data_IF_308622191272
#
_entry.id   IF_308622191272
#
_cell.length_a   1.000
_cell.length_b   1.000
_cell.length_c   1.000
_cell.angle_alpha   90.00
_cell.angle_beta   90.00
_cell.angle_gamma   90.00
#
_symmetry.space_group_name_H-M   'P 1'
#
loop_
_entity.id
_entity.type
_entity.pdbx_description
1 polymer ?
2 water ?
#
# COMPACT_ATOMS: atom_id res chain seq x y z
N UNK A 5 -30.28 -0.38 -4.63
CA UNK A 5 -31.55 -0.87 -5.14
C UNK A 5 -32.09 -2.00 -4.28
N UNK A 6 -31.43 -3.16 -4.36
CA UNK A 6 -31.83 -4.33 -3.60
C UNK A 6 -31.61 -4.12 -2.10
N UNK A 7 -32.46 -4.76 -1.29
CA UNK A 7 -32.25 -4.69 0.15
C UNK A 7 -31.01 -5.48 0.54
N UNK A 8 -30.45 -5.14 1.70
CA UNK A 8 -29.32 -5.92 2.19
C UNK A 8 -29.71 -7.38 2.40
N UNK A 9 -30.96 -7.62 2.82
CA UNK A 9 -31.43 -8.99 2.96
C UNK A 9 -31.36 -9.73 1.62
N UNK A 10 -31.86 -9.09 0.56
CA UNK A 10 -31.88 -9.72 -0.76
C UNK A 10 -30.47 -9.95 -1.27
N UNK A 11 -29.55 -9.01 -1.01
CA UNK A 11 -28.18 -9.20 -1.47
C UNK A 11 -27.57 -10.44 -0.85
N UNK A 12 -27.77 -10.64 0.45
CA UNK A 12 -27.21 -11.80 1.14
C UNK A 12 -27.90 -13.07 0.68
N UNK A 13 -29.23 -13.07 0.68
CA UNK A 13 -29.97 -14.28 0.32
C UNK A 13 -29.70 -14.69 -1.13
N UNK A 14 -29.64 -13.72 -2.05
CA UNK A 14 -29.37 -14.07 -3.44
C UNK A 14 -27.95 -14.59 -3.62
N UNK A 15 -26.97 -13.97 -2.95
CA UNK A 15 -25.61 -14.48 -3.02
C UNK A 15 -25.55 -15.95 -2.60
N UNK A 16 -26.25 -16.30 -1.52
CA UNK A 16 -26.24 -17.65 -0.97
C UNK A 16 -26.98 -18.63 -1.88
N UNK A 17 -28.21 -18.29 -2.27
CA UNK A 17 -29.07 -19.27 -2.95
C UNK A 17 -28.62 -19.52 -4.38
N UNK A 18 -27.95 -18.57 -5.00
CA UNK A 18 -27.48 -18.72 -6.38
C UNK A 18 -25.96 -18.86 -6.48
N UNK A 19 -25.26 -19.05 -5.35
CA UNK A 19 -23.81 -19.24 -5.34
C UNK A 19 -23.11 -18.13 -6.13
N UNK A 20 -23.51 -16.87 -5.84
CA UNK A 20 -22.93 -15.71 -6.51
C UNK A 20 -21.71 -15.21 -5.76
N UNK A 21 -20.59 -14.97 -6.45
CA UNK A 21 -19.33 -14.73 -5.73
C UNK A 21 -19.07 -13.28 -5.30
N UNK A 22 -19.78 -12.28 -5.81
CA UNK A 22 -19.48 -10.90 -5.48
C UNK A 22 -20.67 -10.24 -4.79
N UNK A 23 -20.38 -9.43 -3.78
CA UNK A 23 -21.40 -8.72 -3.00
C UNK A 23 -21.03 -7.25 -2.95
N UNK A 24 -21.90 -6.38 -3.48
CA UNK A 24 -21.66 -4.94 -3.52
C UNK A 24 -22.59 -4.23 -2.53
N UNK A 25 -22.02 -3.77 -1.42
CA UNK A 25 -22.73 -3.01 -0.40
C UNK A 25 -22.12 -1.62 -0.23
N UNK A 26 -21.61 -1.05 -1.31
CA UNK A 26 -21.02 0.28 -1.26
C UNK A 26 -22.09 1.34 -1.02
N UNK A 27 -21.77 2.31 -0.18
CA UNK A 27 -22.59 3.52 -0.02
C UNK A 27 -24.00 3.17 0.43
N UNK A 28 -24.08 2.36 1.49
CA UNK A 28 -25.37 1.94 2.04
C UNK A 28 -25.58 2.44 3.47
N UNK A 29 -24.76 3.37 3.94
CA UNK A 29 -24.88 3.89 5.29
C UNK A 29 -24.62 2.90 6.40
N UNK A 30 -23.84 1.86 6.13
CA UNK A 30 -23.60 0.82 7.13
C UNK A 30 -22.59 1.33 8.15
N UNK A 31 -22.95 1.26 9.43
CA UNK A 31 -22.03 1.66 10.50
C UNK A 31 -21.42 0.48 11.25
N UNK A 32 -21.95 -0.74 11.08
CA UNK A 32 -21.44 -1.90 11.80
C UNK A 32 -21.69 -3.13 10.94
N UNK A 33 -20.62 -3.86 10.58
CA UNK A 33 -20.83 -5.06 9.76
C UNK A 33 -21.68 -6.09 10.50
N UNK A 34 -21.65 -6.10 11.84
CA UNK A 34 -22.51 -7.04 12.55
C UNK A 34 -23.99 -6.74 12.34
N UNK A 35 -24.33 -5.54 11.87
CA UNK A 35 -25.72 -5.16 11.65
C UNK A 35 -26.31 -5.78 10.38
N UNK A 36 -25.47 -6.27 9.46
CA UNK A 36 -25.92 -6.76 8.16
C UNK A 36 -26.28 -8.24 8.34
N UNK A 37 -27.58 -8.53 8.40
CA UNK A 37 -28.04 -9.87 8.78
C UNK A 37 -27.52 -10.94 7.81
N UNK A 38 -26.81 -11.93 8.35
CA UNK A 38 -26.34 -13.06 7.58
C UNK A 38 -25.07 -12.83 6.78
N UNK A 39 -24.44 -11.66 6.92
CA UNK A 39 -23.30 -11.35 6.06
C UNK A 39 -22.19 -12.38 6.25
N UNK A 40 -21.98 -12.83 7.47
CA UNK A 40 -20.86 -13.71 7.76
C UNK A 40 -21.19 -15.18 7.56
N UNK A 41 -22.33 -15.50 6.95
CA UNK A 41 -22.61 -16.84 6.47
C UNK A 41 -22.13 -17.07 5.03
N UNK A 42 -21.58 -16.05 4.38
CA UNK A 42 -21.23 -16.13 2.96
C UNK A 42 -19.79 -16.59 2.77
N UNK A 43 -19.52 -17.80 3.25
CA UNK A 43 -18.18 -18.38 3.20
C UNK A 43 -17.71 -18.70 1.80
N UNK A 44 -18.55 -18.50 0.78
CA UNK A 44 -18.18 -18.79 -0.59
C UNK A 44 -17.80 -17.56 -1.40
N UNK A 45 -18.10 -16.34 -0.93
CA UNK A 45 -17.95 -15.18 -1.79
C UNK A 45 -16.48 -14.83 -1.97
N UNK A 46 -16.15 -14.28 -3.13
CA UNK A 46 -14.78 -13.91 -3.44
C UNK A 46 -14.55 -12.41 -3.44
N UNK A 47 -15.61 -11.60 -3.47
CA UNK A 47 -15.47 -10.16 -3.48
C UNK A 47 -16.51 -9.52 -2.58
N UNK A 48 -16.07 -8.63 -1.70
CA UNK A 48 -16.96 -7.90 -0.80
C UNK A 48 -16.58 -6.43 -0.87
N UNK A 49 -17.53 -5.58 -1.30
CA UNK A 49 -17.28 -4.15 -1.46
C UNK A 49 -18.12 -3.43 -0.42
N UNK A 50 -17.44 -2.75 0.51
CA UNK A 50 -18.09 -1.96 1.56
C UNK A 50 -17.55 -0.54 1.60
N UNK A 51 -17.14 -0.02 0.45
CA UNK A 51 -16.64 1.35 0.36
C UNK A 51 -17.75 2.35 0.66
N UNK A 52 -17.34 3.54 1.09
CA UNK A 52 -18.23 4.70 1.25
C UNK A 52 -19.35 4.43 2.24
N UNK A 53 -19.03 3.72 3.31
CA UNK A 53 -19.98 3.53 4.40
C UNK A 53 -19.46 4.31 5.62
N UNK A 54 -19.87 3.89 6.81
CA UNK A 54 -19.43 4.58 8.03
C UNK A 54 -18.90 3.59 9.05
N UNK A 55 -18.16 2.58 8.59
CA UNK A 55 -17.57 1.61 9.49
C UNK A 55 -16.44 2.24 10.29
N UNK A 56 -16.36 1.90 11.58
CA UNK A 56 -15.24 2.30 12.41
C UNK A 56 -14.40 1.12 12.87
N UNK A 57 -14.90 -0.11 12.68
CA UNK A 57 -14.18 -1.32 13.04
C UNK A 57 -14.47 -2.38 12.00
N UNK A 58 -13.66 -3.43 12.00
CA UNK A 58 -13.94 -4.65 11.27
C UNK A 58 -13.97 -5.78 12.31
N UNK A 59 -15.05 -6.53 12.44
CA UNK A 59 -15.13 -7.51 13.53
C UNK A 59 -14.32 -8.75 13.23
N UNK A 60 -13.94 -9.51 14.26
CA UNK A 60 -13.16 -10.75 14.03
C UNK A 60 -13.91 -11.75 13.17
N UNK A 61 -15.24 -11.61 13.09
CA UNK A 61 -16.09 -12.44 12.24
C UNK A 61 -15.67 -12.42 10.78
N UNK A 62 -14.87 -11.43 10.37
CA UNK A 62 -14.41 -11.37 8.98
C UNK A 62 -13.73 -12.67 8.57
N UNK A 63 -13.14 -13.39 9.54
CA UNK A 63 -12.43 -14.62 9.25
C UNK A 63 -13.35 -15.73 8.77
N UNK A 64 -14.67 -15.58 8.96
CA UNK A 64 -15.60 -16.58 8.44
C UNK A 64 -15.79 -16.49 6.94
N UNK A 65 -15.40 -15.37 6.32
CA UNK A 65 -15.50 -15.17 4.87
C UNK A 65 -14.23 -15.70 4.21
N UNK A 66 -14.09 -17.03 4.27
CA UNK A 66 -12.78 -17.64 4.00
C UNK A 66 -12.39 -17.63 2.53
N UNK A 67 -13.34 -17.42 1.62
CA UNK A 67 -13.05 -17.44 0.19
C UNK A 67 -12.71 -16.07 -0.39
N UNK A 68 -12.64 -15.03 0.43
CA UNK A 68 -12.49 -13.67 -0.10
C UNK A 68 -11.16 -13.50 -0.81
N UNK A 69 -11.21 -12.93 -2.02
CA UNK A 69 -10.03 -12.49 -2.77
C UNK A 69 -9.95 -10.98 -2.92
N UNK A 70 -11.09 -10.29 -2.89
CA UNK A 70 -11.14 -8.84 -3.04
C UNK A 70 -11.96 -8.27 -1.89
N UNK A 71 -11.37 -7.38 -1.12
CA UNK A 71 -12.04 -6.77 0.02
C UNK A 71 -11.77 -5.27 -0.05
N UNK A 72 -12.84 -4.48 -0.19
CA UNK A 72 -12.73 -3.05 -0.42
C UNK A 72 -13.43 -2.32 0.73
N UNK A 73 -12.65 -1.63 1.56
CA UNK A 73 -13.18 -0.76 2.62
C UNK A 73 -12.88 0.71 2.34
N UNK A 74 -12.68 1.10 1.08
CA UNK A 74 -12.27 2.47 0.79
C UNK A 74 -13.25 3.50 1.35
N UNK A 75 -12.71 4.53 1.99
CA UNK A 75 -13.53 5.66 2.48
C UNK A 75 -14.55 5.20 3.52
N UNK A 76 -14.04 4.66 4.61
CA UNK A 76 -14.81 4.48 5.84
C UNK A 76 -14.10 5.24 6.96
N UNK A 77 -14.32 4.87 8.21
CA UNK A 77 -13.65 5.51 9.35
C UNK A 77 -12.96 4.47 10.21
N UNK A 78 -12.33 3.49 9.57
CA UNK A 78 -11.85 2.31 10.29
C UNK A 78 -10.59 2.66 11.06
N UNK A 79 -10.57 2.32 12.34
CA UNK A 79 -9.49 2.73 13.23
C UNK A 79 -8.54 1.59 13.57
N UNK A 80 -8.94 0.34 13.35
CA UNK A 80 -8.10 -0.80 13.64
C UNK A 80 -8.63 -1.99 12.85
N UNK A 81 -7.73 -2.93 12.53
CA UNK A 81 -8.11 -4.19 11.92
C UNK A 81 -7.94 -5.33 12.92
N UNK A 82 -8.82 -6.32 12.89
CA UNK A 82 -8.64 -7.47 13.77
C UNK A 82 -7.49 -8.34 13.30
N UNK A 83 -6.85 -9.01 14.25
CA UNK A 83 -5.76 -9.89 13.87
C UNK A 83 -6.25 -11.04 12.99
N UNK A 84 -7.54 -11.40 13.11
CA UNK A 84 -8.11 -12.46 12.28
C UNK A 84 -8.07 -12.15 10.79
N UNK A 85 -7.82 -10.90 10.41
CA UNK A 85 -7.77 -10.54 8.99
C UNK A 85 -6.70 -11.37 8.27
N UNK A 86 -5.64 -11.77 8.97
CA UNK A 86 -4.56 -12.51 8.31
C UNK A 86 -4.93 -13.97 8.03
N UNK A 87 -6.08 -14.43 8.49
CA UNK A 87 -6.57 -15.77 8.18
C UNK A 87 -7.25 -15.86 6.81
N UNK A 88 -7.35 -14.77 6.06
CA UNK A 88 -7.96 -14.79 4.73
C UNK A 88 -6.92 -15.22 3.71
N UNK A 89 -6.81 -16.54 3.52
CA UNK A 89 -5.71 -17.12 2.77
C UNK A 89 -5.85 -16.96 1.25
N UNK A 90 -7.02 -16.52 0.77
CA UNK A 90 -7.18 -16.23 -0.64
C UNK A 90 -7.14 -14.74 -0.95
N UNK A 91 -6.93 -13.88 0.04
CA UNK A 91 -7.07 -12.44 -0.19
C UNK A 91 -5.94 -11.93 -1.08
N UNK A 92 -6.31 -11.37 -2.24
CA UNK A 92 -5.38 -10.86 -3.23
C UNK A 92 -5.34 -9.35 -3.32
N UNK A 93 -6.45 -8.68 -2.99
CA UNK A 93 -6.60 -7.25 -3.19
C UNK A 93 -7.29 -6.69 -1.96
N UNK A 94 -6.59 -5.85 -1.21
CA UNK A 94 -7.14 -5.24 0.00
C UNK A 94 -7.04 -3.73 -0.15
N UNK A 95 -8.19 -3.06 -0.15
CA UNK A 95 -8.24 -1.61 -0.28
C UNK A 95 -8.72 -1.05 1.05
N UNK A 96 -7.82 -0.45 1.80
CA UNK A 96 -8.13 0.23 3.06
C UNK A 96 -7.93 1.73 2.96
N UNK A 97 -7.95 2.28 1.74
CA UNK A 97 -7.66 3.69 1.57
C UNK A 97 -8.71 4.56 2.22
N UNK A 98 -8.29 5.76 2.62
CA UNK A 98 -9.21 6.77 3.21
C UNK A 98 -9.90 6.22 4.46
N UNK A 99 -9.10 5.74 5.40
CA UNK A 99 -9.61 5.34 6.71
C UNK A 99 -8.75 6.07 7.73
N UNK A 100 -8.76 5.58 8.97
CA UNK A 100 -8.03 6.22 10.07
C UNK A 100 -7.10 5.22 10.76
N UNK A 101 -6.46 4.35 9.97
CA UNK A 101 -5.57 3.34 10.54
C UNK A 101 -4.26 3.98 11.00
N UNK A 102 -3.86 3.67 12.25
CA UNK A 102 -2.58 4.06 12.81
C UNK A 102 -1.64 2.89 13.00
N UNK A 103 -2.14 1.65 12.85
CA UNK A 103 -1.35 0.44 13.03
C UNK A 103 -1.97 -0.67 12.20
N UNK A 104 -1.15 -1.68 11.91
CA UNK A 104 -1.64 -2.92 11.34
C UNK A 104 -1.39 -4.05 12.33
N UNK A 105 -2.27 -5.03 12.42
CA UNK A 105 -2.21 -5.99 13.52
C UNK A 105 -1.05 -6.96 13.37
N UNK A 106 -0.64 -7.51 14.51
CA UNK A 106 0.40 -8.53 14.48
C UNK A 106 -0.05 -9.68 13.60
N UNK A 107 0.89 -10.21 12.82
CA UNK A 107 0.62 -11.31 11.92
C UNK A 107 0.08 -10.90 10.58
N UNK A 108 -0.07 -9.59 10.32
CA UNK A 108 -0.62 -9.13 9.05
C UNK A 108 0.20 -9.65 7.87
N UNK A 109 1.51 -9.79 8.05
CA UNK A 109 2.38 -10.28 7.01
C UNK A 109 2.23 -11.75 6.69
N UNK A 110 1.38 -12.47 7.42
CA UNK A 110 1.11 -13.89 7.18
C UNK A 110 0.11 -14.13 6.05
N UNK A 111 -0.44 -13.09 5.45
CA UNK A 111 -1.36 -13.25 4.32
C UNK A 111 -0.60 -13.85 3.14
N UNK A 112 -0.97 -15.04 2.66
CA UNK A 112 -0.12 -15.74 1.67
C UNK A 112 -0.36 -15.37 0.22
N UNK A 113 -1.43 -14.66 -0.12
CA UNK A 113 -1.78 -14.40 -1.51
C UNK A 113 -1.87 -12.92 -1.86
N UNK A 114 -1.54 -12.03 -0.94
CA UNK A 114 -1.80 -10.62 -1.14
C UNK A 114 -0.92 -10.05 -2.26
N UNK A 115 -1.56 -9.48 -3.28
CA UNK A 115 -0.87 -8.87 -4.41
C UNK A 115 -0.98 -7.36 -4.46
N UNK A 116 -2.10 -6.78 -4.03
CA UNK A 116 -2.33 -5.34 -4.11
C UNK A 116 -2.80 -4.88 -2.74
N UNK A 117 -2.07 -3.93 -2.14
CA UNK A 117 -2.39 -3.38 -0.84
C UNK A 117 -2.46 -1.87 -0.98
N UNK A 118 -3.68 -1.34 -0.84
CA UNK A 118 -3.94 0.10 -0.93
C UNK A 118 -4.18 0.61 0.48
N UNK A 119 -3.24 1.38 1.01
CA UNK A 119 -3.36 1.94 2.35
C UNK A 119 -3.31 3.46 2.30
N UNK A 120 -3.63 4.04 1.15
CA UNK A 120 -3.53 5.48 0.97
C UNK A 120 -4.42 6.23 1.93
N UNK A 121 -4.01 7.43 2.30
CA UNK A 121 -4.81 8.30 3.13
C UNK A 121 -5.19 7.62 4.45
N UNK A 122 -4.18 7.16 5.17
CA UNK A 122 -4.37 6.70 6.54
C UNK A 122 -3.35 7.46 7.40
N UNK A 123 -3.10 6.97 8.60
CA UNK A 123 -2.10 7.58 9.48
C UNK A 123 -1.01 6.60 9.87
N UNK A 124 -0.55 5.84 8.89
CA UNK A 124 0.48 4.84 9.12
C UNK A 124 1.86 5.47 9.07
N UNK A 125 2.78 4.91 9.86
CA UNK A 125 4.18 5.27 9.80
C UNK A 125 4.98 3.99 9.91
N UNK A 126 6.31 4.12 9.89
CA UNK A 126 7.16 2.95 9.99
C UNK A 126 6.89 2.18 11.28
N UNK A 127 6.50 2.87 12.33
CA UNK A 127 6.19 2.22 13.61
C UNK A 127 4.86 1.49 13.60
N UNK A 128 4.03 1.69 12.56
CA UNK A 128 2.74 1.01 12.42
C UNK A 128 2.88 -0.41 11.95
N UNK A 129 4.02 -0.78 11.39
CA UNK A 129 4.18 -2.05 10.69
C UNK A 129 4.54 -3.16 11.67
N UNK A 130 3.82 -4.28 11.63
CA UNK A 130 4.16 -5.39 12.50
C UNK A 130 5.48 -6.02 12.08
N UNK A 131 6.03 -6.82 13.02
CA UNK A 131 7.33 -7.43 12.80
C UNK A 131 7.42 -8.27 11.54
N UNK A 132 6.32 -8.90 11.12
CA UNK A 132 6.37 -9.79 9.97
C UNK A 132 5.83 -9.14 8.68
N UNK A 133 5.71 -7.81 8.66
CA UNK A 133 5.07 -7.14 7.53
C UNK A 133 5.77 -7.47 6.21
N UNK A 134 7.10 -7.51 6.20
CA UNK A 134 7.80 -7.70 4.95
C UNK A 134 7.95 -9.17 4.57
N UNK A 135 7.17 -10.05 5.20
CA UNK A 135 6.97 -11.39 4.64
C UNK A 135 5.90 -11.41 3.57
N UNK A 136 5.32 -10.25 3.25
CA UNK A 136 4.31 -10.12 2.19
C UNK A 136 4.99 -10.10 0.83
N UNK A 137 5.82 -11.11 0.55
CA UNK A 137 6.64 -11.07 -0.65
C UNK A 137 5.85 -11.36 -1.94
N UNK A 138 4.54 -11.64 -1.85
CA UNK A 138 3.68 -11.73 -3.03
C UNK A 138 3.23 -10.37 -3.56
N UNK A 139 3.55 -9.28 -2.85
CA UNK A 139 3.00 -7.97 -3.20
C UNK A 139 3.55 -7.47 -4.54
N UNK A 140 2.66 -7.00 -5.40
CA UNK A 140 3.04 -6.39 -6.65
C UNK A 140 2.75 -4.90 -6.69
N UNK A 141 1.85 -4.41 -5.84
CA UNK A 141 1.52 -2.99 -5.80
C UNK A 141 1.30 -2.62 -4.35
N UNK A 142 2.01 -1.59 -3.90
CA UNK A 142 1.94 -1.15 -2.51
C UNK A 142 1.70 0.34 -2.54
N UNK A 143 0.53 0.78 -2.11
CA UNK A 143 0.16 2.19 -2.19
C UNK A 143 0.14 2.74 -0.77
N UNK A 144 1.08 3.62 -0.47
CA UNK A 144 1.22 4.20 0.86
C UNK A 144 1.14 5.72 0.81
N UNK A 145 0.65 6.30 -0.27
CA UNK A 145 0.63 7.75 -0.37
C UNK A 145 -0.27 8.38 0.71
N UNK A 146 0.11 9.59 1.11
CA UNK A 146 -0.67 10.38 2.07
C UNK A 146 -0.80 9.64 3.41
N UNK A 147 0.32 9.09 3.87
CA UNK A 147 0.44 8.60 5.22
C UNK A 147 1.49 9.42 5.94
N UNK A 148 2.08 8.84 6.99
CA UNK A 148 2.96 9.54 7.93
C UNK A 148 4.36 8.93 8.01
N UNK A 149 4.81 8.26 6.95
CA UNK A 149 6.13 7.63 7.01
C UNK A 149 7.23 8.68 6.99
N UNK A 150 8.22 8.51 7.87
CA UNK A 150 9.43 9.32 7.86
C UNK A 150 10.64 8.59 7.28
N UNK A 151 10.69 7.27 7.45
CA UNK A 151 11.66 6.45 6.73
C UNK A 151 10.91 5.23 6.22
N UNK A 152 11.51 4.57 5.23
CA UNK A 152 11.00 3.31 4.73
C UNK A 152 11.93 2.22 5.23
N UNK A 153 11.46 1.20 5.94
CA UNK A 153 12.38 0.20 6.52
C UNK A 153 13.16 -0.51 5.43
N UNK A 154 14.42 -0.86 5.70
CA UNK A 154 15.24 -1.53 4.67
C UNK A 154 14.66 -2.85 4.18
N UNK A 155 13.83 -3.51 4.97
CA UNK A 155 13.25 -4.78 4.49
C UNK A 155 12.28 -4.59 3.33
N UNK A 156 11.99 -3.35 2.91
CA UNK A 156 11.27 -3.13 1.64
C UNK A 156 11.96 -3.88 0.51
N UNK A 157 13.28 -4.06 0.59
CA UNK A 157 14.03 -4.76 -0.43
C UNK A 157 13.64 -6.21 -0.60
N UNK A 158 12.93 -6.79 0.36
CA UNK A 158 12.46 -8.16 0.22
C UNK A 158 11.31 -8.30 -0.77
N UNK A 159 10.64 -7.20 -1.13
CA UNK A 159 9.39 -7.28 -1.92
C UNK A 159 9.72 -7.19 -3.41
N UNK A 160 10.43 -8.20 -3.90
CA UNK A 160 11.00 -8.13 -5.24
C UNK A 160 9.98 -8.40 -6.36
N UNK A 161 8.73 -8.70 -6.04
CA UNK A 161 7.69 -8.69 -7.05
C UNK A 161 7.08 -7.31 -7.27
N UNK A 162 7.46 -6.31 -6.46
CA UNK A 162 6.79 -5.02 -6.54
C UNK A 162 7.02 -4.39 -7.91
N UNK A 163 5.92 -3.95 -8.51
CA UNK A 163 5.96 -3.15 -9.72
C UNK A 163 5.55 -1.71 -9.49
N UNK A 164 4.77 -1.44 -8.45
CA UNK A 164 4.30 -0.09 -8.16
C UNK A 164 4.51 0.18 -6.68
N UNK A 165 5.20 1.29 -6.36
CA UNK A 165 5.41 1.71 -4.99
C UNK A 165 5.09 3.19 -4.88
N UNK A 166 4.06 3.53 -4.12
CA UNK A 166 3.66 4.93 -4.02
C UNK A 166 3.90 5.43 -2.59
N UNK A 167 4.77 6.42 -2.46
CA UNK A 167 5.08 7.04 -1.18
C UNK A 167 4.83 8.55 -1.24
N UNK A 168 3.90 8.97 -2.09
CA UNK A 168 3.62 10.39 -2.30
C UNK A 168 3.14 11.05 -1.01
N UNK A 169 3.66 12.24 -0.73
CA UNK A 169 3.09 13.11 0.30
C UNK A 169 3.09 12.41 1.66
N UNK A 170 4.17 11.69 1.96
CA UNK A 170 4.41 11.26 3.32
C UNK A 170 5.29 12.32 3.98
N UNK A 171 6.18 11.93 4.88
CA UNK A 171 7.11 12.89 5.49
C UNK A 171 8.53 12.32 5.42
N UNK A 172 8.86 11.69 4.29
CA UNK A 172 10.08 10.91 4.20
C UNK A 172 11.31 11.81 4.21
N UNK A 173 12.29 11.47 5.05
CA UNK A 173 13.56 12.19 5.05
C UNK A 173 14.66 11.40 4.36
N UNK A 174 14.42 10.14 4.03
CA UNK A 174 15.40 9.34 3.33
C UNK A 174 14.70 8.18 2.64
N UNK A 175 15.37 7.61 1.64
CA UNK A 175 15.02 6.35 1.01
C UNK A 175 16.12 5.33 1.30
N UNK A 176 15.79 4.07 1.56
CA UNK A 176 16.83 3.08 1.83
C UNK A 176 17.47 2.60 0.55
N UNK A 177 18.77 2.29 0.64
CA UNK A 177 19.46 1.84 -0.56
C UNK A 177 18.87 0.55 -1.08
N UNK A 178 18.19 -0.20 -0.21
CA UNK A 178 17.54 -1.45 -0.58
C UNK A 178 16.43 -1.27 -1.63
N UNK A 179 15.98 -0.03 -1.89
CA UNK A 179 15.06 0.19 -3.00
C UNK A 179 15.69 -0.28 -4.30
N UNK A 180 17.02 -0.27 -4.39
CA UNK A 180 17.70 -0.73 -5.59
C UNK A 180 17.52 -2.20 -5.87
N UNK A 181 16.99 -2.97 -4.92
CA UNK A 181 16.73 -4.39 -5.12
C UNK A 181 15.38 -4.65 -5.80
N UNK A 182 14.56 -3.62 -5.97
CA UNK A 182 13.21 -3.79 -6.52
C UNK A 182 13.28 -3.68 -8.05
N UNK A 183 13.95 -4.65 -8.66
CA UNK A 183 14.30 -4.50 -10.07
C UNK A 183 13.13 -4.74 -11.03
N UNK A 184 11.95 -5.13 -10.55
CA UNK A 184 10.76 -5.16 -11.40
C UNK A 184 9.94 -3.88 -11.29
N UNK A 185 10.40 -2.91 -10.52
CA UNK A 185 9.62 -1.70 -10.32
C UNK A 185 9.44 -0.95 -11.63
N UNK A 186 8.20 -0.50 -11.87
CA UNK A 186 7.85 0.29 -13.02
C UNK A 186 7.37 1.67 -12.64
N UNK A 187 6.88 1.86 -11.42
CA UNK A 187 6.33 3.13 -10.98
C UNK A 187 6.81 3.39 -9.56
N UNK A 188 7.45 4.53 -9.35
CA UNK A 188 7.88 4.96 -8.03
C UNK A 188 7.44 6.40 -7.83
N UNK A 189 6.63 6.65 -6.80
CA UNK A 189 6.10 7.98 -6.51
C UNK A 189 6.66 8.43 -5.17
N UNK A 190 7.50 9.47 -5.17
CA UNK A 190 8.11 9.95 -3.93
C UNK A 190 8.01 11.48 -3.83
N UNK A 191 7.17 12.07 -4.67
CA UNK A 191 6.96 13.52 -4.65
C UNK A 191 6.30 13.97 -3.34
N UNK A 192 6.65 15.18 -2.91
CA UNK A 192 5.99 15.79 -1.77
C UNK A 192 6.47 15.37 -0.41
N UNK A 193 7.72 14.90 -0.28
CA UNK A 193 8.29 14.49 1.00
C UNK A 193 9.31 15.53 1.48
N UNK A 194 10.27 15.11 2.30
CA UNK A 194 11.35 15.99 2.76
C UNK A 194 12.70 15.44 2.32
N UNK A 195 12.75 14.81 1.15
CA UNK A 195 13.97 14.17 0.67
C UNK A 195 14.97 15.22 0.18
N UNK A 196 16.25 15.01 0.51
CA UNK A 196 17.30 15.91 0.08
C UNK A 196 18.32 15.23 -0.83
N UNK A 197 18.57 13.94 -0.62
CA UNK A 197 19.49 13.16 -1.45
C UNK A 197 18.84 11.83 -1.81
N UNK A 198 19.42 11.18 -2.82
CA UNK A 198 18.95 9.88 -3.23
C UNK A 198 20.07 8.87 -3.05
N UNK A 199 19.77 7.68 -2.52
CA UNK A 199 20.81 6.65 -2.43
C UNK A 199 21.32 6.27 -3.81
N UNK A 200 22.63 6.17 -3.99
CA UNK A 200 23.16 5.81 -5.32
C UNK A 200 22.58 4.52 -5.85
N UNK A 201 22.18 3.60 -4.97
CA UNK A 201 21.63 2.32 -5.39
C UNK A 201 20.30 2.48 -6.12
N UNK A 202 19.60 3.61 -5.98
CA UNK A 202 18.42 3.83 -6.81
C UNK A 202 18.78 3.89 -8.29
N UNK A 203 20.02 4.23 -8.61
CA UNK A 203 20.47 4.21 -9.99
C UNK A 203 20.42 2.84 -10.63
N UNK A 204 20.36 1.77 -9.82
CA UNK A 204 20.20 0.43 -10.39
C UNK A 204 18.87 0.26 -11.10
N UNK A 205 17.90 1.14 -10.87
CA UNK A 205 16.58 1.02 -11.48
C UNK A 205 16.50 1.84 -12.76
N UNK A 206 15.83 1.28 -13.76
CA UNK A 206 15.52 2.01 -14.98
C UNK A 206 14.06 2.43 -14.87
N UNK A 207 13.85 3.68 -14.46
CA UNK A 207 12.52 4.28 -14.46
C UNK A 207 12.47 5.45 -15.43
N UNK A 208 13.15 5.31 -16.57
CA UNK A 208 13.31 6.43 -17.49
C UNK A 208 12.38 6.38 -18.69
N UNK A 209 11.74 5.24 -18.97
CA UNK A 209 10.97 5.11 -20.18
C UNK A 209 9.62 5.80 -20.13
N UNK A 210 8.98 5.86 -21.30
CA UNK A 210 7.57 6.25 -21.37
C UNK A 210 6.70 5.27 -20.61
N UNK A 211 7.12 4.00 -20.53
CA UNK A 211 6.39 2.97 -19.82
C UNK A 211 6.60 3.01 -18.30
N UNK A 212 7.69 3.62 -17.84
CA UNK A 212 7.93 3.71 -16.40
C UNK A 212 7.56 5.10 -15.88
N UNK A 213 7.37 5.17 -14.56
CA UNK A 213 6.98 6.42 -13.90
C UNK A 213 7.93 6.65 -12.73
N UNK A 214 8.51 7.85 -12.68
CA UNK A 214 9.30 8.30 -11.54
C UNK A 214 8.83 9.73 -11.23
N UNK A 215 8.03 9.89 -10.19
CA UNK A 215 7.54 11.19 -9.75
C UNK A 215 8.29 11.58 -8.49
N UNK A 216 8.96 12.71 -8.51
CA UNK A 216 9.84 13.06 -7.40
C UNK A 216 9.91 14.57 -7.18
N UNK A 217 9.04 15.34 -7.82
CA UNK A 217 8.96 16.78 -7.68
C UNK A 217 8.59 17.15 -6.24
N UNK A 218 8.75 18.44 -5.90
CA UNK A 218 8.29 18.93 -4.60
C UNK A 218 8.98 18.20 -3.44
N UNK A 219 10.31 18.11 -3.52
CA UNK A 219 11.17 17.73 -2.42
C UNK A 219 12.28 18.76 -2.30
N UNK A 220 12.83 18.95 -1.11
CA UNK A 220 13.93 19.92 -0.92
C UNK A 220 15.28 19.35 -1.32
N UNK A 221 15.42 19.05 -2.61
CA UNK A 221 16.60 18.38 -3.15
C UNK A 221 17.83 19.27 -3.03
N UNK A 222 18.98 18.66 -2.71
CA UNK A 222 20.23 19.42 -2.79
C UNK A 222 20.41 19.97 -4.21
N UNK A 223 21.20 21.05 -4.30
CA UNK A 223 21.31 21.78 -5.57
C UNK A 223 21.74 20.94 -6.76
N UNK A 224 22.77 20.08 -6.68
CA UNK A 224 23.12 19.29 -7.88
C UNK A 224 22.00 18.39 -8.36
N UNK A 225 21.29 17.74 -7.44
CA UNK A 225 20.15 16.90 -7.81
C UNK A 225 19.05 17.75 -8.40
N UNK A 226 18.72 18.87 -7.75
CA UNK A 226 17.69 19.76 -8.27
C UNK A 226 18.02 20.22 -9.68
N UNK A 227 19.30 20.48 -9.96
CA UNK A 227 19.71 20.87 -11.31
C UNK A 227 19.46 19.75 -12.32
N UNK A 228 19.66 18.50 -11.92
CA UNK A 228 19.43 17.38 -12.84
C UNK A 228 17.95 17.19 -13.11
N UNK A 229 17.10 17.39 -12.10
CA UNK A 229 15.66 17.30 -12.34
C UNK A 229 15.21 18.30 -13.38
N UNK A 230 15.85 19.47 -13.44
CA UNK A 230 15.52 20.45 -14.46
C UNK A 230 15.80 19.91 -15.86
N UNK A 231 16.87 19.14 -16.01
CA UNK A 231 17.21 18.57 -17.31
C UNK A 231 16.37 17.36 -17.66
N UNK A 232 15.80 16.67 -16.67
CA UNK A 232 15.01 15.49 -16.96
C UNK A 232 15.37 14.29 -16.10
N UNK A 233 14.45 13.33 -16.00
CA UNK A 233 14.63 12.20 -15.10
C UNK A 233 15.84 11.36 -15.50
N UNK A 234 16.07 11.20 -16.81
CA UNK A 234 17.22 10.41 -17.22
C UNK A 234 18.53 11.01 -16.71
N UNK A 235 18.61 12.34 -16.65
CA UNK A 235 19.81 12.99 -16.14
C UNK A 235 20.00 12.74 -14.65
N UNK A 236 18.90 12.67 -13.90
CA UNK A 236 19.00 12.37 -12.48
C UNK A 236 19.59 10.98 -12.28
N UNK A 237 19.10 10.01 -13.05
CA UNK A 237 19.55 8.65 -12.85
C UNK A 237 21.02 8.48 -13.24
N UNK A 238 21.46 9.14 -14.30
CA UNK A 238 22.88 9.08 -14.65
C UNK A 238 23.72 9.71 -13.56
N UNK A 239 23.26 10.84 -13.02
CA UNK A 239 24.04 11.53 -12.00
C UNK A 239 24.26 10.65 -10.78
N UNK A 240 23.19 10.03 -10.26
CA UNK A 240 23.36 9.28 -9.02
C UNK A 240 24.10 7.97 -9.21
N UNK A 241 24.30 7.53 -10.46
CA UNK A 241 25.14 6.37 -10.69
C UNK A 241 26.62 6.69 -10.74
N UNK A 242 27.00 7.97 -10.81
CA UNK A 242 28.39 8.37 -11.02
C UNK A 242 29.21 8.20 -9.75
N UNK A 243 30.51 7.94 -9.93
CA UNK A 243 31.37 7.81 -8.76
C UNK A 243 31.49 9.12 -8.01
N UNK A 244 31.39 10.25 -8.72
CA UNK A 244 31.46 11.53 -8.04
C UNK A 244 30.27 11.73 -7.13
N UNK A 245 29.08 11.34 -7.58
CA UNK A 245 27.93 11.44 -6.69
C UNK A 245 28.07 10.51 -5.50
N UNK A 246 28.52 9.27 -5.74
CA UNK A 246 28.76 8.37 -4.61
C UNK A 246 29.71 9.00 -3.60
N UNK A 247 30.77 9.66 -4.10
CA UNK A 247 31.70 10.35 -3.21
C UNK A 247 31.00 11.42 -2.39
N UNK A 248 30.30 12.34 -3.07
CA UNK A 248 29.69 13.47 -2.39
C UNK A 248 28.56 13.03 -1.48
N UNK A 249 27.80 12.01 -1.89
CA UNK A 249 26.77 11.45 -1.03
C UNK A 249 27.35 10.92 0.27
N UNK A 250 28.45 10.17 0.19
CA UNK A 250 29.09 9.69 1.41
C UNK A 250 29.59 10.83 2.29
N UNK A 251 30.12 11.89 1.67
CA UNK A 251 30.58 13.03 2.45
C UNK A 251 29.42 13.86 3.01
N UNK A 252 28.31 13.94 2.26
CA UNK A 252 27.18 14.75 2.69
C UNK A 252 26.55 14.20 3.95
N UNK A 253 26.42 12.88 4.03
CA UNK A 253 25.90 12.26 5.24
C UNK A 253 26.71 12.77 6.42
N UNK A 254 27.99 12.45 6.46
CA UNK A 254 28.88 12.98 7.47
C UNK A 254 29.06 14.49 7.27
#
# INVERSE_FOLDING_TARGET
GSHMSKSLKKLVEESREKNQPEVDMSDRGISNMLDVNGLFTLSHITQLVLSHNKLTMVPPNIAELKNLEVLNFFNNQIEELPTQISSLQKLKHLNLGMNRLNTLPRGFGSLPALEVLDLTYNNLSENSLPGNFFYLTTLRALYLSDNDFEILPPDIGKLTKLQILSLRDNDLISLPKEIGELTQLKELHIQGNRLTVLPPELGNLDLTGQKQVFKAENNPWVTPIADQFQLGVSHVFEYIRSETYKYLYGRHMQANPEPPKKNNDKSKKISRKPLAAKNR
#
